data_IF_607269427899
#
_entry.id   IF_607269427899
#
_cell.length_a   1.000
_cell.length_b   1.000
_cell.length_c   1.000
_cell.angle_alpha   90.00
_cell.angle_beta   90.00
_cell.angle_gamma   90.00
#
_symmetry.space_group_name_H-M   'P 1'
#
loop_
_entity.id
_entity.type
_entity.pdbx_description
1 polymer ?
#
# COMPACT_ATOMS: atom_id res chain seq x y z
N UNK A 1 0.94 0.61 -15.76
CA UNK A 1 -0.68 0.60 -16.50
C UNK A 1 0.52 0.21 -17.69
N UNK A 2 1.32 0.27 -18.36
CA UNK A 2 1.93 -0.30 -19.43
C UNK A 2 2.15 -1.37 -19.73
N UNK A 3 2.49 -2.71 -18.29
CA UNK A 3 2.10 -3.97 -18.60
C UNK A 3 0.89 -4.44 -19.21
N UNK A 4 0.10 -3.41 -18.52
CA UNK A 4 -1.48 -4.15 -19.00
C UNK A 4 -1.88 -3.76 -20.04
N UNK A 5 -1.16 -2.21 -20.81
CA UNK A 5 -1.62 -2.27 -22.14
C UNK A 5 -0.95 -3.15 -23.15
N UNK A 6 0.66 -2.84 -22.81
CA UNK A 6 1.25 -4.31 -23.54
C UNK A 6 0.54 -5.93 -23.49
N UNK A 7 -0.41 -5.79 -22.68
CA UNK A 7 -1.12 -7.71 -22.57
C UNK A 7 0.03 -8.23 -22.15
N UNK A 8 0.72 -8.35 -21.32
CA UNK A 8 1.88 -8.75 -20.06
C UNK A 8 0.87 -9.11 -19.29
N UNK A 9 -0.02 -8.29 -18.66
CA UNK A 9 -1.05 -8.32 -17.09
C UNK A 9 -1.86 -7.94 -17.73
N UNK A 10 -3.45 -8.57 -16.91
CA UNK A 10 -4.76 -7.92 -16.72
C UNK A 10 -4.49 -7.28 -15.54
N UNK A 11 -5.56 -6.10 -15.47
CA UNK A 11 -5.53 -4.89 -14.38
C UNK A 11 -5.18 -5.58 -13.26
N UNK A 12 -6.18 -6.42 -13.00
CA UNK A 12 -6.49 -7.45 -11.40
C UNK A 12 -5.23 -8.04 -11.25
N UNK A 13 -4.16 -8.21 -12.25
CA UNK A 13 -3.39 -8.92 -11.54
C UNK A 13 -1.84 -7.90 -11.40
N UNK A 14 -2.01 -6.93 -12.58
CA UNK A 14 -1.04 -6.01 -12.02
C UNK A 14 -1.60 -5.07 -10.55
N UNK A 15 -2.60 -5.14 -10.30
CA UNK A 15 -3.28 -4.53 -8.37
C UNK A 15 -3.12 -5.27 -8.02
N UNK A 16 -2.80 -6.87 -7.97
CA UNK A 16 -2.55 -7.64 -6.74
C UNK A 16 -1.19 -7.91 -6.45
N UNK A 17 -0.27 -7.66 -7.66
CA UNK A 17 1.19 -7.34 -7.24
C UNK A 17 1.77 -6.13 -6.71
N UNK A 18 0.86 -5.43 -7.28
CA UNK A 18 1.96 -4.09 -6.77
C UNK A 18 1.24 -3.74 -5.23
N UNK A 19 -0.08 -4.26 -4.73
CA UNK A 19 -0.58 -3.69 -3.82
C UNK A 19 -1.12 -5.00 -2.99
N UNK A 20 -2.01 -5.85 -3.18
CA UNK A 20 -2.24 -7.30 -2.24
C UNK A 20 -1.02 -8.23 -2.01
N UNK A 21 -0.11 -8.52 -3.05
CA UNK A 21 0.86 -9.02 -2.46
C UNK A 21 1.61 -8.74 -1.70
N UNK A 22 2.32 -7.57 -1.68
CA UNK A 22 3.43 -6.65 -1.14
C UNK A 22 2.85 -6.51 0.47
N UNK A 23 1.88 -6.11 0.48
CA UNK A 23 0.84 -5.79 2.12
C UNK A 23 0.77 -7.11 2.52
N UNK A 24 0.82 -8.18 2.08
CA UNK A 24 1.19 -9.63 2.55
C UNK A 24 1.68 -10.43 3.04
N UNK A 25 3.16 -10.13 2.13
CA UNK A 25 4.70 -10.17 2.34
C UNK A 25 4.85 -9.35 3.14
N UNK A 26 4.39 -8.48 4.04
CA UNK A 26 4.88 -7.51 4.84
C UNK A 26 4.23 -7.72 6.04
N UNK A 27 3.28 -8.31 6.16
CA UNK A 27 2.33 -8.67 6.94
C UNK A 27 1.52 -7.64 7.37
N UNK A 28 0.65 -6.94 6.38
CA UNK A 28 -0.14 -5.93 7.01
C UNK A 28 -1.47 -6.41 6.74
N UNK A 29 -2.14 -6.80 7.42
CA UNK A 29 -3.40 -7.43 7.46
C UNK A 29 -4.63 -6.48 6.90
N UNK A 30 -4.66 -5.05 7.49
CA UNK A 30 -5.54 -4.10 7.43
C UNK A 30 -5.43 -3.38 5.91
N UNK A 31 -4.37 -3.55 5.07
CA UNK A 31 -3.79 -3.27 3.65
C UNK A 31 -4.08 -3.39 2.24
N UNK A 32 -3.66 -3.36 1.26
CA UNK A 32 -3.84 -4.16 0.63
C UNK A 32 -5.07 -4.39 -1.04
N UNK A 33 -6.04 -4.21 -0.41
CA UNK A 33 -7.64 -4.35 -0.87
C UNK A 33 -8.70 -3.46 -0.42
N UNK A 34 -9.40 -3.29 -1.03
CA UNK A 34 -10.83 -2.59 -0.89
C UNK A 34 -11.96 -3.49 -0.02
N UNK A 35 -11.68 -4.20 1.19
CA UNK A 35 -12.43 -4.69 1.88
C UNK A 35 -13.00 -4.26 3.00
N UNK A 36 -14.52 -4.41 3.57
CA UNK A 36 -15.02 -3.62 4.50
C UNK A 36 -14.19 -4.34 5.73
N UNK A 37 -13.62 -3.18 6.11
CA UNK A 37 -12.79 -3.29 8.11
C UNK A 37 -11.58 -2.87 7.57
N UNK A 38 -10.85 -2.79 6.29
CA UNK A 38 -9.41 -2.35 6.25
C UNK A 38 -9.76 -0.97 6.14
N UNK A 39 -8.49 -0.99 6.25
CA UNK A 39 -7.77 0.56 6.25
C UNK A 39 -8.30 1.38 4.35
N UNK A 40 -8.55 2.55 4.31
CA UNK A 40 -9.43 3.28 3.55
C UNK A 40 -8.30 4.18 2.85
N UNK A 41 -6.99 3.27 2.12
CA UNK A 41 -6.24 3.38 1.44
C UNK A 41 -5.99 3.39 0.02
N UNK A 42 -7.03 4.29 -0.67
CA UNK A 42 -7.18 4.18 -2.00
C UNK A 42 -6.87 5.39 -3.48
N UNK A 43 -6.24 4.70 -4.32
CA UNK A 43 -5.62 5.48 -5.47
C UNK A 43 -6.20 5.12 -6.38
N UNK A 44 -7.23 6.32 -7.00
CA UNK A 44 -8.30 6.49 -7.94
C UNK A 44 -6.99 6.86 -9.65
N UNK A 45 -7.05 5.90 -10.29
CA UNK A 45 -5.90 6.20 -11.15
C UNK A 45 -7.08 6.44 -12.61
N UNK A 46 -6.93 7.63 -13.43
CA UNK A 46 -7.45 7.95 -14.91
C UNK A 46 -6.28 7.37 -15.54
N UNK A 47 -6.76 6.14 -16.57
CA UNK A 47 -6.34 5.13 -17.63
C UNK A 47 -6.12 6.29 -18.88
N UNK A 48 -6.86 6.54 -18.91
CA UNK A 48 -6.71 7.79 -20.65
C UNK A 48 -5.66 8.33 -20.11
N UNK A 49 -4.92 9.81 -19.38
CA UNK A 49 -3.85 10.27 -18.57
C UNK A 49 -3.02 9.78 -17.77
N UNK A 50 -2.92 8.37 -17.67
CA UNK A 50 -2.05 7.48 -16.98
C UNK A 50 -1.43 7.55 -15.82
N UNK A 51 -2.48 8.55 -15.02
CA UNK A 51 -2.02 9.22 -13.70
C UNK A 51 -2.63 8.97 -12.75
N UNK A 52 -2.28 9.22 -11.36
CA UNK A 52 -3.41 8.97 -10.74
C UNK A 52 -3.99 10.37 -10.27
N UNK A 53 -5.70 9.96 -10.45
CA UNK A 53 -6.70 11.25 -10.06
C UNK A 53 -6.67 11.57 -8.42
N UNK A 54 -6.84 10.92 -8.07
CA UNK A 54 -7.15 10.78 -6.19
C UNK A 54 -6.21 9.89 -5.47
N UNK A 55 -5.83 10.56 -4.54
CA UNK A 55 -5.10 9.40 -3.46
C UNK A 55 -5.62 9.97 -2.20
N UNK A 56 -6.11 8.82 -1.54
CA UNK A 56 -7.23 8.36 -0.43
C UNK A 56 -6.12 7.97 0.68
N UNK A 57 -6.38 8.43 2.13
CA UNK A 57 -5.03 7.65 3.14
C UNK A 57 -5.77 7.64 4.42
N UNK A 58 -6.16 6.76 4.91
CA UNK A 58 -7.03 6.76 6.08
C UNK A 58 -8.31 7.39 6.18
N UNK A 59 -9.00 7.07 4.76
CA UNK A 59 -10.39 7.75 4.68
C UNK A 59 -10.23 9.22 4.07
N UNK A 60 -8.99 10.00 4.28
CA UNK A 60 -9.07 11.53 4.04
C UNK A 60 -8.24 11.26 2.30
N UNK A 61 -9.09 12.39 1.51
CA UNK A 61 -8.57 12.44 0.53
C UNK A 61 -7.33 13.34 0.10
N UNK A 62 -6.48 13.07 0.03
CA UNK A 62 -4.95 13.59 0.44
C UNK A 62 -4.19 14.57 -1.49
N UNK A 63 -4.62 14.03 -2.25
CA UNK A 63 -4.79 14.69 -3.75
C UNK A 63 -5.74 14.33 -4.54
N UNK A 64 -6.03 15.42 -5.26
CA UNK A 64 -7.39 15.43 -6.21
C UNK A 64 -6.78 16.28 -7.24
N UNK A 65 -6.81 15.47 -8.76
CA UNK A 65 -6.72 16.30 -9.75
C UNK A 65 -5.66 17.13 -9.45
N UNK A 66 -4.75 16.85 -9.60
CA UNK A 66 -3.27 17.87 -9.71
C UNK A 66 -3.42 19.04 -7.77
N UNK A 67 -4.17 18.49 -6.94
CA UNK A 67 -3.79 19.40 -6.17
C UNK A 67 -3.50 18.49 -4.80
N UNK A 68 -2.21 18.95 -4.35
CA UNK A 68 -1.97 18.28 -2.58
C UNK A 68 -2.96 18.62 -1.44
N UNK A 69 -3.74 18.00 -0.85
CA UNK A 69 -5.21 18.51 -0.13
C UNK A 69 -4.45 18.23 1.53
N UNK A 70 -3.62 17.36 1.49
CA UNK A 70 -3.35 16.79 2.78
C UNK A 70 -2.33 15.64 2.79
N UNK A 71 -1.92 15.38 4.04
CA UNK A 71 -0.51 14.08 4.56
C UNK A 71 -1.02 13.25 5.35
N UNK A 72 -0.67 11.87 4.80
CA UNK A 72 -0.98 11.09 5.39
C UNK A 72 -0.26 9.28 5.77
N UNK A 73 0.63 9.73 4.33
CA UNK A 73 1.55 8.51 4.43
C UNK A 73 2.56 8.25 5.51
N UNK A 74 2.85 7.04 5.80
CA UNK A 74 4.03 6.64 6.85
C UNK A 74 4.95 5.61 6.47
N UNK A 75 5.97 5.77 7.30
CA UNK A 75 7.12 4.93 6.95
C UNK A 75 7.02 3.27 6.97
N UNK A 76 7.29 2.31 6.27
CA UNK A 76 7.26 0.90 6.71
C UNK A 76 8.50 0.74 7.66
N UNK A 77 8.49 0.47 8.53
CA UNK A 77 9.78 -0.17 9.80
C UNK A 77 9.66 -1.46 10.06
N UNK A 78 10.55 -2.06 10.50
CA UNK A 78 10.61 -2.68 11.46
C UNK A 78 10.59 -2.15 13.21
N UNK A 79 10.21 -2.73 14.26
CA UNK A 79 10.71 -2.33 15.75
C UNK A 79 11.63 -1.66 15.78
N UNK A 80 12.84 -2.49 15.16
CA UNK A 80 14.31 -1.50 15.46
C UNK A 80 14.48 -0.64 14.59
N UNK A 81 13.47 -0.16 13.55
CA UNK A 81 14.16 1.24 12.69
C UNK A 81 12.72 2.49 13.37
N UNK A 82 12.09 1.87 14.39
CA UNK A 82 10.58 2.95 14.45
C UNK A 82 11.00 3.94 15.23
N UNK A 83 12.28 4.34 16.18
CA UNK A 83 12.74 5.07 17.02
C UNK A 83 13.32 6.41 15.77
N UNK A 84 14.32 5.68 14.74
CA UNK A 84 14.55 6.38 14.23
C UNK A 84 14.17 7.00 12.98
N UNK A 85 12.95 6.29 12.51
CA UNK A 85 11.63 7.37 12.22
C UNK A 85 11.31 8.60 12.88
N UNK A 86 10.57 7.94 13.62
CA UNK A 86 10.20 9.08 15.02
C UNK A 86 10.99 10.19 14.85
N UNK A 87 12.53 10.20 15.39
CA UNK A 87 13.76 11.23 15.59
C UNK A 87 13.62 12.17 14.12
N UNK A 88 13.28 11.38 12.94
CA UNK A 88 12.94 12.20 12.07
C UNK A 88 11.50 13.36 11.56
N UNK A 89 10.87 13.13 12.03
CA UNK A 89 9.94 13.66 12.79
C UNK A 89 8.24 13.11 11.79
N UNK A 90 8.81 11.83 11.03
CA UNK A 90 7.89 10.94 10.52
C UNK A 90 7.20 9.95 11.28
N UNK A 91 6.22 9.39 10.96
CA UNK A 91 4.96 8.26 11.60
C UNK A 91 5.31 7.13 11.34
N UNK A 92 5.84 5.72 11.85
CA UNK A 92 6.18 5.17 11.38
C UNK A 92 4.99 3.83 11.60
N UNK A 93 5.08 3.25 10.47
CA UNK A 93 4.02 1.84 10.47
C UNK A 93 5.04 0.79 10.96
N UNK A 94 5.29 0.48 11.92
CA UNK A 94 5.85 -1.28 13.03
C UNK A 94 4.88 -2.35 11.85
N UNK A 95 5.68 -2.82 11.01
CA UNK A 95 5.37 -4.58 10.69
C UNK A 95 6.47 -5.72 11.58
N UNK A 96 5.76 -6.51 11.86
CA UNK A 96 6.64 -7.57 12.42
C UNK A 96 6.83 -8.75 11.32
N UNK A 97 7.87 -9.25 10.77
CA UNK A 97 8.20 -10.35 9.80
C UNK A 97 7.50 -11.74 10.33
N UNK A 98 7.18 -11.88 11.40
CA UNK A 98 6.41 -13.18 11.69
C UNK A 98 5.13 -13.19 11.46
N UNK A 99 4.52 -12.11 10.81
CA UNK A 99 3.31 -12.08 9.85
C UNK A 99 3.48 -12.16 8.53
N UNK A 100 4.30 -12.30 7.99
CA UNK A 100 4.82 -11.99 6.37
C UNK A 100 3.94 -13.52 6.02
N UNK A 101 3.56 -13.60 5.16
CA UNK A 101 2.38 -14.89 4.13
C UNK A 101 3.82 -16.00 4.14
N UNK A 102 5.17 -15.47 3.70
CA UNK A 102 6.36 -16.44 3.60
C UNK A 102 6.66 -16.79 5.26
N UNK A 103 6.92 -16.22 5.82
CA UNK A 103 6.75 -17.34 7.25
C UNK A 103 5.80 -17.95 7.65
N UNK A 104 4.78 -17.69 7.43
CA UNK A 104 3.41 -18.30 8.01
C UNK A 104 3.28 -19.55 7.09
N UNK A 105 3.42 -19.88 5.68
CA UNK A 105 3.58 -20.93 4.79
C UNK A 105 4.99 -21.67 5.89
N UNK A 106 5.79 -21.27 6.12
CA UNK A 106 7.24 -21.96 6.74
C UNK A 106 7.04 -23.28 7.96
N UNK A 107 5.85 -22.18 8.54
CA UNK A 107 5.62 -23.00 9.86
C UNK A 107 4.49 -23.92 9.71
N UNK A 108 3.47 -23.82 8.66
CA UNK A 108 2.26 -25.11 8.22
C UNK A 108 3.19 -26.29 7.54
N UNK A 109 4.67 -26.51 7.81
CA UNK A 109 5.48 -27.41 7.36
C UNK A 109 5.46 -28.53 8.67
#
# INVERSE_FOLDING_TARGET
>A
LALVDLGGLSLQELVAKISYQPARLLGLANKGSLTAGRDADITIVDRLQRSAFATIIGGQVCYMDGKVLGRGGRIITTAAGADYVLSQGLEPLVVDLADSSLMQKTQKR
#
